data_IF_578399407238
#
_entry.id   IF_578399407238
#
_cell.length_a   1.000
_cell.length_b   1.000
_cell.length_c   1.000
_cell.angle_alpha   90.00
_cell.angle_beta   90.00
_cell.angle_gamma   90.00
#
_symmetry.space_group_name_H-M   'P 1'
#
loop_
_entity.id
_entity.type
_entity.pdbx_description
1 polymer ?
#
# COMPACT_ATOMS: atom_id res chain seq x y z
N UNK A 1 -7.01 -36.62 -56.56
CA UNK A 1 -5.83 -37.16 -56.70
C UNK A 1 -4.88 -36.46 -57.17
N UNK A 2 -3.73 -36.64 -56.24
CA UNK A 2 -2.92 -37.72 -55.56
C UNK A 2 -2.46 -36.23 -54.58
N UNK A 3 -2.30 -37.74 -53.49
CA UNK A 3 -2.02 -37.26 -51.89
C UNK A 3 -0.31 -38.39 -52.32
N UNK A 4 0.57 -36.69 -51.49
CA UNK A 4 1.99 -37.51 -50.66
C UNK A 4 1.49 -37.21 -49.28
N UNK A 5 2.34 -38.17 -48.47
CA UNK A 5 2.24 -39.22 -47.25
C UNK A 5 4.14 -39.12 -47.26
N UNK A 6 4.41 -39.05 -45.76
CA UNK A 6 5.47 -39.38 -45.03
C UNK A 6 5.91 -37.72 -44.40
N UNK A 7 6.58 -38.14 -43.02
CA UNK A 7 6.73 -39.44 -42.50
C UNK A 7 6.89 -38.91 -40.57
N UNK A 8 6.54 -39.66 -39.29
CA UNK A 8 7.17 -39.89 -38.28
C UNK A 8 8.61 -40.07 -38.01
N UNK A 9 8.88 -38.97 -37.23
CA UNK A 9 10.51 -39.47 -36.91
C UNK A 9 10.46 -39.17 -35.08
N UNK A 10 10.45 -40.60 -34.19
CA UNK A 10 10.54 -40.20 -32.91
C UNK A 10 11.71 -40.08 -32.27
N UNK A 11 12.41 -39.27 -31.71
CA UNK A 11 13.52 -39.28 -30.49
C UNK A 11 13.05 -39.19 -29.67
N UNK A 12 13.36 -40.08 -28.83
CA UNK A 12 13.40 -40.35 -27.26
C UNK A 12 14.63 -39.64 -26.72
N UNK A 13 14.60 -38.77 -25.85
CA UNK A 13 15.93 -38.85 -24.99
C UNK A 13 15.35 -38.37 -23.02
N UNK A 14 15.88 -38.43 -22.20
CA UNK A 14 16.24 -39.62 -21.24
C UNK A 14 16.64 -37.89 -20.41
N UNK A 15 16.56 -38.32 -18.70
CA UNK A 15 16.92 -38.14 -17.70
C UNK A 15 17.46 -36.29 -17.67
N UNK A 16 17.12 -35.83 -17.00
CA UNK A 16 17.79 -34.47 -15.93
C UNK A 16 16.76 -33.99 -15.16
N UNK A 17 16.55 -34.70 -13.96
CA UNK A 17 15.85 -34.06 -12.77
C UNK A 17 16.87 -32.85 -11.92
N UNK A 18 16.61 -31.94 -11.58
CA UNK A 18 17.03 -30.55 -11.61
C UNK A 18 15.71 -30.01 -10.60
N UNK A 19 15.60 -30.06 -9.36
CA UNK A 19 14.30 -29.55 -8.40
C UNK A 19 15.00 -27.47 -8.54
N UNK A 20 14.12 -27.04 -9.09
CA UNK A 20 14.05 -25.08 -9.02
C UNK A 20 13.17 -24.85 -9.14
N UNK A 21 11.75 -25.13 -8.13
CA UNK A 21 10.47 -24.83 -8.80
C UNK A 21 9.54 -24.45 -7.43
N UNK A 22 10.43 -24.44 -6.21
CA UNK A 22 9.42 -23.66 -5.04
C UNK A 22 9.82 -22.52 -4.62
N UNK A 23 10.46 -21.40 -5.09
CA UNK A 23 11.15 -20.15 -4.97
C UNK A 23 10.42 -19.25 -5.84
N UNK A 24 9.65 -19.46 -6.84
CA UNK A 24 8.96 -18.55 -7.83
C UNK A 24 7.44 -18.07 -8.12
N UNK A 25 6.71 -18.80 -7.24
CA UNK A 25 5.33 -18.22 -7.50
C UNK A 25 5.13 -16.44 -6.02
N UNK A 26 5.88 -16.01 -5.92
CA UNK A 26 6.09 -15.27 -4.39
C UNK A 26 6.17 -13.87 -4.81
N UNK A 27 5.94 -13.68 -6.09
CA UNK A 27 5.25 -11.80 -6.13
C UNK A 27 4.35 -11.83 -7.53
N UNK A 28 3.48 -12.76 -7.90
CA UNK A 28 2.33 -12.53 -8.84
C UNK A 28 1.18 -11.85 -8.77
N UNK A 29 0.91 -11.10 -7.85
CA UNK A 29 0.22 -10.33 -7.53
C UNK A 29 0.30 -8.75 -7.78
N UNK A 30 0.00 -8.73 -9.69
CA UNK A 30 0.05 -7.77 -10.20
C UNK A 30 -0.92 -7.75 -11.09
N UNK A 31 -1.84 -8.59 -10.46
CA UNK A 31 -3.11 -8.56 -12.00
C UNK A 31 -2.88 -9.87 -13.08
N UNK A 32 -1.67 -10.13 -13.31
CA UNK A 32 -0.70 -11.15 -14.03
C UNK A 32 -1.57 -12.33 -13.70
N UNK A 33 -2.18 -13.30 -14.90
CA UNK A 33 -3.09 -14.19 -14.61
C UNK A 33 -2.57 -15.14 -15.81
N UNK A 34 -1.44 -14.65 -17.17
CA UNK A 34 -0.38 -15.52 -17.73
C UNK A 34 0.38 -15.61 -17.25
N UNK A 35 1.46 -16.90 -18.33
CA UNK A 35 2.91 -17.08 -18.12
C UNK A 35 3.57 -15.50 -18.70
N UNK A 36 3.35 -15.06 -19.46
CA UNK A 36 3.96 -13.91 -20.47
C UNK A 36 3.93 -12.70 -19.20
N UNK A 37 2.46 -12.71 -18.62
CA UNK A 37 1.99 -11.42 -17.47
C UNK A 37 2.79 -11.80 -16.38
N UNK A 38 2.97 -12.68 -15.89
CA UNK A 38 3.98 -13.23 -14.66
C UNK A 38 5.46 -12.99 -15.46
N UNK A 39 6.21 -13.51 -16.35
CA UNK A 39 7.05 -12.78 -16.61
C UNK A 39 7.52 -11.26 -17.15
N UNK A 40 6.52 -10.78 -17.23
CA UNK A 40 6.34 -9.40 -17.60
C UNK A 40 6.85 -9.11 -16.07
N UNK A 41 5.58 -9.28 -15.08
CA UNK A 41 5.33 -8.93 -13.60
C UNK A 41 6.69 -8.97 -12.71
N UNK A 42 7.51 -9.61 -13.23
CA UNK A 42 8.76 -10.25 -12.52
C UNK A 42 10.16 -9.42 -12.90
N UNK A 43 9.99 -9.36 -14.61
CA UNK A 43 10.84 -8.75 -15.01
C UNK A 43 10.94 -7.08 -14.67
N UNK A 44 9.63 -6.80 -14.39
CA UNK A 44 9.91 -5.14 -14.07
C UNK A 44 9.92 -4.94 -12.89
N UNK A 45 9.93 -5.98 -11.83
CA UNK A 45 9.89 -5.71 -10.32
C UNK A 45 11.70 -6.30 -10.23
N UNK A 46 12.49 -7.33 -10.92
CA UNK A 46 14.02 -6.96 -11.12
C UNK A 46 14.43 -5.67 -11.60
N UNK A 47 13.84 -5.02 -12.45
CA UNK A 47 14.66 -4.07 -12.61
C UNK A 47 14.17 -2.87 -11.68
N UNK A 48 13.20 -2.54 -10.89
CA UNK A 48 12.56 -1.82 -9.46
C UNK A 48 13.98 -2.22 -8.74
N UNK A 49 14.19 -3.87 -7.98
CA UNK A 49 15.23 -3.78 -7.03
C UNK A 49 16.53 -3.44 -7.60
N UNK A 50 16.81 -3.33 -8.73
CA UNK A 50 18.15 -3.02 -8.92
C UNK A 50 18.54 -1.61 -8.87
N UNK A 51 17.46 -0.39 -8.96
CA UNK A 51 17.14 1.01 -8.32
C UNK A 51 16.61 1.29 -6.82
N UNK A 52 16.07 0.14 -5.92
CA UNK A 52 15.85 1.05 -4.71
C UNK A 52 16.34 -0.42 -4.04
N UNK A 53 16.70 -0.29 -2.59
CA UNK A 53 17.12 -1.18 -1.29
C UNK A 53 16.42 -2.03 -1.09
N UNK A 54 16.28 -3.31 -0.81
CA UNK A 54 15.51 -3.93 -0.58
C UNK A 54 16.00 -4.77 0.72
N UNK A 55 16.12 -4.51 1.78
CA UNK A 55 16.57 -4.81 3.08
C UNK A 55 15.07 -4.36 4.57
N UNK A 56 14.13 -3.55 4.19
CA UNK A 56 13.20 -3.27 5.10
C UNK A 56 11.63 -3.93 4.00
N UNK A 57 10.43 -3.43 4.99
CA UNK A 57 9.78 -3.41 4.75
C UNK A 57 9.18 -1.94 4.19
N UNK A 58 9.65 -1.20 4.40
CA UNK A 58 9.40 0.56 3.92
C UNK A 58 10.16 0.40 2.71
N UNK A 59 11.40 -0.26 2.34
CA UNK A 59 11.66 -0.86 1.54
C UNK A 59 10.69 -1.40 -0.45
N UNK A 60 9.98 -2.41 0.50
CA UNK A 60 9.45 -2.57 -0.29
C UNK A 60 8.16 -1.53 -1.04
N UNK A 61 7.68 -0.66 0.10
CA UNK A 61 6.47 0.59 -0.27
C UNK A 61 7.26 1.18 -0.82
N UNK A 62 8.72 1.53 -0.75
CA UNK A 62 9.62 2.46 -2.38
C UNK A 62 9.76 1.49 -3.10
N UNK A 63 9.94 0.14 -3.43
CA UNK A 63 9.87 -0.74 -4.97
C UNK A 63 8.59 0.07 -5.41
N UNK A 64 7.53 -0.42 -4.74
CA UNK A 64 5.38 -0.55 -5.23
C UNK A 64 5.55 1.05 -5.81
N UNK A 65 6.19 1.66 -4.94
CA UNK A 65 5.91 3.50 -5.24
C UNK A 65 6.88 3.28 -6.52
N UNK A 66 7.77 2.64 -6.91
CA UNK A 66 8.51 3.15 -8.16
C UNK A 66 7.99 2.37 -9.30
N UNK A 67 7.05 0.92 -8.92
CA UNK A 67 6.56 0.35 -10.07
C UNK A 67 5.19 0.80 -10.63
N UNK A 68 4.51 1.66 -9.66
CA UNK A 68 3.26 2.09 -10.20
C UNK A 68 3.07 3.18 -10.25
N UNK A 69 4.06 4.08 -10.65
CA UNK A 69 4.31 5.07 -11.17
C UNK A 69 5.27 5.69 -12.48
N UNK A 70 6.18 3.90 -12.67
CA UNK A 70 7.41 4.52 -13.40
C UNK A 70 8.57 5.20 -13.62
N UNK A 71 8.25 5.70 -11.69
CA UNK A 71 9.36 7.21 -12.01
C UNK A 71 10.57 6.21 -10.49
N UNK A 72 11.63 6.20 -10.58
CA UNK A 72 12.53 5.71 -9.90
C UNK A 72 12.69 6.74 -8.84
N UNK A 73 12.47 7.99 -9.09
CA UNK A 73 12.31 9.40 -7.57
C UNK A 73 11.33 9.30 -6.88
N UNK A 74 10.48 7.81 -6.99
CA UNK A 74 9.39 7.85 -6.06
C UNK A 74 10.07 7.43 -4.88
N UNK A 75 11.38 6.74 -4.85
CA UNK A 75 11.91 5.95 -3.58
C UNK A 75 12.28 6.64 -2.43
N UNK A 76 13.03 8.50 -3.16
CA UNK A 76 13.38 9.57 -2.30
C UNK A 76 12.10 10.35 -2.03
N UNK A 77 10.75 9.89 -2.64
CA UNK A 77 9.94 11.35 -1.90
C UNK A 77 8.78 10.47 -0.91
N UNK A 78 8.80 9.28 -0.79
CA UNK A 78 7.89 8.57 0.03
C UNK A 78 8.79 9.03 1.54
N UNK A 79 7.38 8.96 2.57
CA UNK A 79 8.07 9.23 4.13
C UNK A 79 6.98 8.51 4.73
N UNK A 80 7.60 8.06 5.84
CA UNK A 80 7.05 6.95 6.89
C UNK A 80 6.76 7.56 8.26
N UNK A 81 5.85 8.06 9.06
CA UNK A 81 5.34 8.01 10.20
C UNK A 81 5.47 7.30 10.94
N UNK A 82 5.79 6.45 12.33
CA UNK A 82 5.49 5.56 12.83
C UNK A 82 6.10 4.29 12.14
N UNK A 83 4.90 3.22 11.90
CA UNK A 83 5.33 1.75 11.21
C UNK A 83 4.32 1.57 10.82
N UNK A 84 3.64 2.35 9.51
CA UNK A 84 2.57 2.12 8.91
C UNK A 84 2.54 0.58 8.30
N UNK A 85 3.51 0.31 7.61
CA UNK A 85 3.63 -1.43 7.32
C UNK A 85 3.31 -2.05 8.12
N UNK A 86 3.69 -2.40 9.21
CA UNK A 86 3.49 -3.65 9.99
C UNK A 86 1.76 -2.95 10.51
N UNK A 87 1.54 -1.63 10.79
CA UNK A 87 0.18 -1.44 11.37
C UNK A 87 -1.03 -1.92 10.29
N UNK A 88 -0.57 -1.62 9.09
CA UNK A 88 -1.22 -1.74 8.21
C UNK A 88 -1.55 -3.12 7.66
N UNK A 89 -0.24 -4.12 7.73
CA UNK A 89 -0.72 -5.27 7.45
C UNK A 89 -1.41 -5.79 8.52
N UNK A 90 -1.07 -5.72 9.93
CA UNK A 90 -2.18 -6.05 11.06
C UNK A 90 -3.34 -5.94 10.69
N UNK A 91 -3.88 -4.49 10.17
CA UNK A 91 -5.26 -4.16 10.03
C UNK A 91 -5.89 -4.70 9.08
N UNK A 92 -4.46 -5.18 7.63
CA UNK A 92 -5.33 -6.36 6.48
C UNK A 92 -5.75 -7.54 7.30
N UNK A 93 -4.78 -7.87 7.48
CA UNK A 93 -5.12 -9.29 8.50
C UNK A 93 -6.51 -9.50 9.78
N UNK A 94 -6.62 -8.20 10.44
CA UNK A 94 -7.47 -8.31 11.05
C UNK A 94 -9.37 -7.95 9.93
N UNK A 95 -8.69 -8.07 8.82
CA UNK A 95 -9.81 -7.65 8.08
C UNK A 95 -10.63 -6.20 8.28
N UNK A 96 -9.59 -5.31 8.78
CA UNK A 96 -10.21 -3.79 8.93
C UNK A 96 -10.63 -3.28 7.63
N UNK A 97 -11.51 -2.25 7.50
CA UNK A 97 -12.24 -1.19 6.59
C UNK A 97 -10.98 -0.78 5.78
N UNK A 98 -10.93 -0.63 4.51
CA UNK A 98 -9.93 0.32 3.68
C UNK A 98 -11.25 0.88 3.14
N UNK A 99 -10.56 2.52 3.52
CA UNK A 99 -11.42 3.53 3.30
C UNK A 99 -10.69 4.73 2.12
N UNK A 100 -11.38 4.90 1.04
CA UNK A 100 -10.47 5.20 0.03
C UNK A 100 -11.23 6.71 0.15
N UNK A 101 -10.51 7.83 -0.61
CA UNK A 101 -11.20 8.94 -0.93
C UNK A 101 -12.18 9.60 -1.90
N UNK A 102 -11.78 8.80 -3.22
CA UNK A 102 -12.47 8.19 -4.33
C UNK A 102 -12.27 7.52 -5.12
N UNK A 103 -13.71 7.12 -5.94
CA UNK A 103 -13.77 5.51 -7.17
C UNK A 103 -12.30 5.39 -7.49
N UNK A 104 -11.52 5.82 -8.07
CA UNK A 104 -10.85 5.44 -8.73
C UNK A 104 -9.67 4.93 -7.70
N UNK A 105 -9.23 5.38 -6.84
CA UNK A 105 -8.24 4.60 -5.70
C UNK A 105 -8.75 3.08 -5.22
N UNK A 106 -10.47 3.06 -4.98
CA UNK A 106 -11.20 2.15 -4.62
C UNK A 106 -10.78 1.39 -5.87
N UNK A 107 -11.00 1.59 -6.91
CA UNK A 107 -10.82 0.41 -8.32
C UNK A 107 -9.79 -0.12 -8.41
N UNK A 108 -8.47 0.31 -7.58
CA UNK A 108 -7.36 0.27 -7.86
C UNK A 108 -7.05 -0.83 -6.47
N UNK A 109 -7.70 -0.87 -5.81
CA UNK A 109 -7.47 -1.77 -4.64
C UNK A 109 -7.50 -3.55 -5.14
N UNK A 110 -6.63 -4.10 -4.78
CA UNK A 110 -6.84 -5.52 -5.36
C UNK A 110 -8.01 -5.92 -4.59
N UNK A 111 -8.66 -7.12 -5.27
CA UNK A 111 -9.54 -8.02 -3.89
C UNK A 111 -9.08 -9.21 -3.62
N UNK A 112 -7.97 -9.21 -3.84
CA UNK A 112 -7.06 -11.00 -3.70
C UNK A 112 -6.26 -10.42 -2.09
N UNK A 113 -6.05 -11.53 -1.41
CA UNK A 113 -5.33 -11.77 -0.18
C UNK A 113 -5.85 -10.86 0.90
N UNK A 114 -7.26 -10.55 0.85
CA UNK A 114 -7.87 -10.23 1.95
C UNK A 114 -9.42 -10.26 1.69
N UNK A 115 -10.61 -9.98 3.47
CA UNK A 115 -11.61 -9.96 3.01
C UNK A 115 -12.19 -8.16 3.25
N UNK A 116 -11.20 -7.64 3.75
CA UNK A 116 -11.28 -5.78 4.16
C UNK A 116 -12.59 -5.71 3.11
N UNK A 117 -13.89 -5.04 3.97
CA UNK A 117 -14.51 -3.83 2.88
C UNK A 117 -13.49 -2.72 2.85
N UNK A 118 -13.50 -2.24 1.01
CA UNK A 118 -13.53 -1.54 0.32
C UNK A 118 -14.36 -0.38 0.48
N UNK A 119 -14.39 0.54 0.66
CA UNK A 119 -15.25 1.42 1.02
C UNK A 119 -14.62 3.22 0.18
N UNK A 120 -15.32 3.70 -0.43
CA UNK A 120 -15.27 4.86 -1.15
C UNK A 120 -15.93 6.00 -0.26
N UNK A 121 -15.02 7.23 0.01
CA UNK A 121 -15.33 8.48 0.77
C UNK A 121 -16.34 9.61 0.13
N UNK A 122 -15.85 9.69 -1.48
CA UNK A 122 -17.10 10.24 -2.13
C UNK A 122 -18.38 10.20 -2.74
N UNK A 123 -19.19 10.65 -2.06
CA UNK A 123 -20.71 10.14 -2.02
C UNK A 123 -21.53 10.62 -1.39
N UNK A 124 -20.91 10.45 0.08
CA UNK A 124 -20.99 10.44 1.19
C UNK A 124 -21.08 12.40 1.60
N UNK A 125 -22.35 12.57 2.81
CA UNK A 125 -21.83 14.29 2.91
C UNK A 125 -22.42 15.06 1.91
N UNK A 126 -23.45 15.08 1.27
CA UNK A 126 -23.80 15.69 -0.38
C UNK A 126 -24.27 17.09 0.28
N UNK A 127 -25.52 16.92 1.35
CA UNK A 127 -25.75 17.34 2.26
C UNK A 127 -25.00 18.88 3.33
N UNK A 128 -23.49 18.09 3.43
CA UNK A 128 -23.02 19.06 4.49
C UNK A 128 -21.99 19.60 3.28
N UNK A 129 -21.85 19.42 2.20
CA UNK A 129 -21.03 19.75 1.33
C UNK A 129 -21.81 21.18 0.71
N UNK A 130 -23.02 20.75 0.71
CA UNK A 130 -23.89 22.17 0.15
C UNK A 130 -23.93 23.36 0.97
N UNK A 131 -24.22 22.92 2.40
CA UNK A 131 -24.95 23.52 3.61
C UNK A 131 -23.29 24.36 3.84
N UNK A 132 -21.66 24.16 3.84
CA UNK A 132 -20.88 24.65 4.26
C UNK A 132 -20.12 25.52 3.24
N UNK A 133 -20.34 24.82 1.78
CA UNK A 133 -19.47 25.35 0.85
C UNK A 133 -18.11 24.57 0.65
N UNK A 134 -17.68 23.46 1.73
CA UNK A 134 -16.32 22.47 1.57
C UNK A 134 -16.61 21.86 0.50
N UNK A 135 -15.38 21.28 -0.01
CA UNK A 135 -15.10 20.24 -1.08
C UNK A 135 -16.38 19.02 -1.17
N UNK A 136 -16.52 18.35 -2.04
CA UNK A 136 -17.50 17.29 -1.75
C UNK A 136 -16.64 16.23 -0.65
N UNK A 137 -15.42 15.71 -1.26
CA UNK A 137 -14.27 14.70 -0.39
C UNK A 137 -14.08 15.09 1.29
N UNK A 138 -14.24 16.11 1.12
CA UNK A 138 -13.59 16.81 2.51
C UNK A 138 -15.18 16.96 3.44
N UNK A 139 -16.18 17.04 3.19
CA UNK A 139 -17.29 16.65 3.56
C UNK A 139 -17.67 14.86 3.72
N UNK A 140 -17.36 14.12 2.27
CA UNK A 140 -17.28 12.79 2.74
C UNK A 140 -16.64 12.76 4.03
N UNK A 141 -15.00 12.89 4.29
CA UNK A 141 -14.64 12.01 5.30
C UNK A 141 -14.91 12.76 6.85
N UNK A 142 -15.72 13.78 6.77
CA UNK A 142 -16.60 14.75 8.02
C UNK A 142 -17.26 13.49 8.16
N UNK A 143 -18.28 13.17 7.20
CA UNK A 143 -19.53 12.39 7.26
C UNK A 143 -19.50 10.75 7.57
N UNK A 144 -18.28 10.09 6.94
CA UNK A 144 -17.71 9.03 7.47
C UNK A 144 -17.22 8.47 8.67
N UNK A 145 -16.11 9.89 9.09
CA UNK A 145 -15.78 10.22 10.50
C UNK A 145 -16.97 9.95 11.29
N UNK A 146 -17.77 10.89 11.63
CA UNK A 146 -19.30 10.47 12.53
C UNK A 146 -19.70 9.55 12.64
N UNK A 147 -19.58 8.47 11.51
CA UNK A 147 -19.95 7.05 11.64
C UNK A 147 -19.13 6.46 12.16
N UNK A 148 -18.07 6.78 12.49
CA UNK A 148 -16.93 5.85 13.20
C UNK A 148 -16.07 5.16 12.63
N UNK A 149 -16.33 5.11 10.79
CA UNK A 149 -15.83 4.57 10.01
C UNK A 149 -13.77 4.54 9.69
N UNK A 150 -13.32 5.24 10.25
CA UNK A 150 -11.99 5.59 10.09
C UNK A 150 -11.10 4.99 11.53
N UNK A 151 -11.67 4.41 12.04
CA UNK A 151 -11.01 4.00 13.39
C UNK A 151 -10.75 2.09 12.97
N UNK A 152 -9.49 2.27 13.42
CA UNK A 152 -8.85 1.13 12.91
C UNK A 152 -8.77 0.53 11.33
N UNK A 153 -9.44 1.74 10.79
CA UNK A 153 -9.57 1.22 9.31
C UNK A 153 -8.03 1.89 8.78
N UNK A 154 -8.02 1.77 7.12
CA UNK A 154 -6.69 1.70 6.57
C UNK A 154 -7.46 3.19 5.52
N UNK A 155 -6.99 4.43 5.88
CA UNK A 155 -7.16 5.42 5.22
C UNK A 155 -6.61 5.54 4.08
N UNK A 156 -7.12 5.56 2.88
CA UNK A 156 -5.72 5.85 1.66
C UNK A 156 -6.60 7.00 0.52
N UNK A 157 -5.78 8.05 0.41
CA UNK A 157 -6.15 9.62 0.08
C UNK A 157 -5.19 9.26 -1.44
N UNK A 158 -5.92 8.79 -2.00
CA UNK A 158 -4.55 9.50 -3.64
C UNK A 158 -5.20 10.56 -4.33
N UNK A 159 -6.24 11.42 -4.07
CA UNK A 159 -6.57 12.06 -4.85
C UNK A 159 -6.73 13.66 -4.34
N UNK A 160 -7.27 13.48 -3.45
CA UNK A 160 -8.24 15.08 -2.76
C UNK A 160 -6.84 15.34 -1.44
N UNK A 161 -6.33 16.66 -1.79
CA UNK A 161 -5.76 17.08 -0.57
C UNK A 161 -6.96 18.01 0.36
N UNK A 162 -8.04 18.16 -0.28
CA UNK A 162 -8.86 18.63 1.56
C UNK A 162 -9.69 17.36 2.11
N UNK A 163 -9.59 16.02 1.35
CA UNK A 163 -10.03 15.03 2.22
C UNK A 163 -8.71 14.12 3.14
N UNK A 164 -7.55 14.93 3.07
CA UNK A 164 -6.41 14.53 3.62
C UNK A 164 -6.44 15.83 4.84
N UNK A 165 -6.65 16.91 4.64
CA UNK A 165 -7.06 17.81 5.22
C UNK A 165 -7.90 17.70 6.28
N UNK A 166 -9.08 17.69 5.56
CA UNK A 166 -10.23 16.75 6.95
C UNK A 166 -10.30 15.58 7.64
N UNK A 167 -9.21 14.53 7.20
CA UNK A 167 -9.07 13.74 8.18
C UNK A 167 -7.82 13.53 9.01
N UNK A 168 -7.14 15.03 8.94
CA UNK A 168 -6.34 15.36 10.18
C UNK A 168 -6.82 15.67 10.91
N UNK A 169 -7.84 16.96 10.57
CA UNK A 169 -8.64 17.41 11.65
C UNK A 169 -9.67 16.26 12.20
N UNK A 170 -9.78 15.34 11.89
CA UNK A 170 -10.38 14.31 12.55
C UNK A 170 -9.82 13.54 13.61
N UNK A 171 -7.92 13.50 13.35
CA UNK A 171 -7.17 12.71 14.36
C UNK A 171 -7.12 13.47 14.92
N UNK A 172 -6.98 15.02 15.15
CA UNK A 172 -7.24 15.99 16.08
C UNK A 172 -8.15 15.64 17.23
N UNK A 173 -9.18 15.63 16.92
CA UNK A 173 -10.45 15.46 17.25
C UNK A 173 -10.72 14.56 18.21
N UNK A 174 -9.85 13.03 17.71
CA UNK A 174 -9.94 12.02 18.28
C UNK A 174 -9.76 10.45 17.47
N UNK A 175 -10.13 10.82 16.02
CA UNK A 175 -9.84 9.28 15.47
C UNK A 175 -8.73 8.89 15.41
N UNK A 176 -8.66 7.48 15.07
CA UNK A 176 -7.54 6.87 15.38
C UNK A 176 -7.39 5.61 13.92
N UNK A 177 -7.26 5.92 12.59
CA UNK A 177 -6.62 5.16 11.98
C UNK A 177 -5.67 3.99 12.40
N UNK A 178 -5.86 2.82 11.99
CA UNK A 178 -4.85 1.90 12.28
C UNK A 178 -3.30 2.13 11.04
N UNK A 179 -3.69 2.66 10.03
CA UNK A 179 -2.84 3.06 9.20
C UNK A 179 -3.01 4.53 8.01
N UNK A 180 -2.48 5.57 7.56
CA UNK A 180 -2.65 6.69 6.51
C UNK A 180 -2.01 6.12 5.24
N UNK A 181 -2.69 5.95 4.37
CA UNK A 181 -1.77 6.22 2.73
C UNK A 181 -2.56 7.62 2.08
N UNK A 182 -1.59 8.37 2.38
CA UNK A 182 -1.99 9.63 2.10
C UNK A 182 -0.76 10.40 1.05
N UNK A 183 -1.28 10.16 -0.13
CA UNK A 183 -0.27 10.19 -1.61
C UNK A 183 -1.33 11.42 -2.62
N UNK A 184 -2.19 12.39 -1.48
CA UNK A 184 -2.81 13.03 -3.20
C UNK A 184 -1.83 14.14 -4.04
N UNK A 185 -2.47 14.12 -5.15
CA UNK A 185 -1.61 14.72 -6.31
C UNK A 185 -2.07 16.34 -6.30
N UNK A 186 -1.67 17.21 -6.59
CA UNK A 186 -1.86 18.51 -7.06
C UNK A 186 -0.97 19.32 -6.98
N UNK A 187 -1.14 20.88 -7.42
CA UNK A 187 -0.11 21.99 -7.37
C UNK A 187 -1.04 23.00 -6.36
N UNK A 188 -2.20 22.62 -5.78
CA UNK A 188 -2.76 23.22 -4.86
C UNK A 188 -3.17 22.56 -3.58
N UNK A 189 -2.35 22.95 -2.19
CA UNK A 189 -2.85 22.01 -0.79
C UNK A 189 -2.04 20.97 -0.88
N UNK A 190 -1.96 20.14 -2.11
CA UNK A 190 -1.26 18.97 -1.82
C UNK A 190 0.02 18.80 -0.65
N UNK A 191 0.84 19.32 -1.09
CA UNK A 191 2.01 19.62 -0.02
C UNK A 191 1.96 19.56 1.72
N UNK A 192 0.58 20.99 1.50
CA UNK A 192 0.45 21.17 2.85
C UNK A 192 -0.45 19.97 3.59
N UNK A 193 -2.05 19.11 2.78
CA UNK A 193 -2.90 18.49 3.11
C UNK A 193 -1.42 17.44 3.94
N UNK A 194 -0.48 16.77 3.07
CA UNK A 194 0.86 15.61 3.20
C UNK A 194 1.48 15.77 4.84
N UNK A 195 1.89 17.33 4.66
CA UNK A 195 2.50 17.55 5.71
C UNK A 195 1.96 17.97 7.02
N UNK A 196 0.69 17.79 7.25
CA UNK A 196 -0.25 18.17 8.36
C UNK A 196 -0.66 16.46 8.59
N UNK A 197 -1.01 15.78 7.70
CA UNK A 197 -0.99 14.25 7.78
C UNK A 197 0.60 13.87 8.20
N UNK A 198 1.28 14.05 8.35
CA UNK A 198 2.41 13.76 9.24
C UNK A 198 2.79 14.49 10.18
N UNK A 199 2.18 15.80 10.85
CA UNK A 199 2.53 16.63 12.10
C UNK A 199 0.91 15.50 12.66
N UNK A 200 0.12 15.07 12.63
CA UNK A 200 -0.76 15.06 13.53
C UNK A 200 -1.21 13.36 13.16
N UNK A 201 -0.01 12.69 12.64
CA UNK A 201 0.38 11.35 12.36
C UNK A 201 1.38 11.48 13.53
N UNK A 202 2.16 12.23 13.42
CA UNK A 202 3.22 11.91 14.82
C UNK A 202 2.92 12.79 16.18
N UNK A 203 1.96 13.40 15.79
CA UNK A 203 1.19 13.78 17.37
C UNK A 203 0.57 12.61 18.12
N UNK A 204 -0.64 12.29 17.47
CA UNK A 204 -1.23 11.32 17.83
C UNK A 204 -0.82 9.85 17.55
N UNK A 205 0.07 9.84 17.08
CA UNK A 205 0.56 8.11 17.23
C UNK A 205 -0.13 7.27 15.89
N UNK A 206 -0.40 7.76 14.68
CA UNK A 206 -1.10 7.53 14.29
C UNK A 206 -0.34 6.93 12.95
N UNK A 207 0.08 5.59 12.41
CA UNK A 207 1.56 5.61 11.70
C UNK A 207 0.37 6.24 9.60
N UNK A 208 1.98 6.61 9.13
CA UNK A 208 1.02 7.07 8.15
C UNK A 208 2.31 7.04 7.02
N UNK A 209 1.91 7.27 5.67
CA UNK A 209 3.01 6.77 4.14
C UNK A 209 1.91 8.02 3.52
N UNK A 210 3.26 8.72 3.36
CA UNK A 210 3.00 9.85 2.34
C UNK A 210 4.19 10.55 1.41
N UNK A 211 4.06 11.26 0.67
CA UNK A 211 4.81 12.12 0.29
C UNK A 211 5.29 13.15 -0.11
N UNK A 212 6.79 13.49 0.07
CA UNK A 212 6.69 14.83 -0.47
C UNK A 212 7.00 15.58 -1.80
N UNK A 213 6.68 17.02 -1.71
CA UNK A 213 6.41 18.19 -2.89
C UNK A 213 4.84 17.84 -3.39
N UNK A 214 4.63 17.31 -4.51
CA UNK A 214 3.33 17.79 -5.79
C UNK A 214 2.74 16.79 -5.95
N UNK A 215 3.94 15.60 -6.48
CA UNK A 215 4.25 14.25 -6.93
C UNK A 215 3.07 13.32 -6.19
N UNK A 216 1.91 12.44 -6.57
CA UNK A 216 0.97 11.33 -6.07
C UNK A 216 0.39 10.97 -6.91
N UNK A 217 -0.86 10.35 -6.06
CA UNK A 217 -2.13 10.32 -7.33
C UNK A 217 -3.02 8.96 -6.80
N UNK A 218 -3.90 8.43 -7.62
CA UNK A 218 -4.60 7.41 -7.23
C UNK A 218 -4.04 6.43 -7.43
N UNK A 219 -3.59 6.04 -8.53
CA UNK A 219 -2.29 5.15 -8.79
C UNK A 219 -1.05 4.39 -7.98
N UNK A 220 -0.51 5.71 -7.64
CA UNK A 220 0.47 5.49 -6.45
C UNK A 220 -0.21 5.03 -4.91
N UNK A 221 -1.38 5.72 -4.72
CA UNK A 221 -1.78 5.32 -3.25
C UNK A 221 -2.74 3.74 -3.42
N UNK A 222 -3.28 3.47 -4.32
CA UNK A 222 -4.13 2.07 -4.46
C UNK A 222 -2.63 1.11 -4.16
N UNK A 223 -1.20 1.51 -5.06
CA UNK A 223 0.17 0.75 -4.74
C UNK A 223 0.23 0.05 -4.14
N UNK A 224 0.51 1.33 -3.16
CA UNK A 224 1.11 1.32 -1.78
C UNK A 224 -0.39 0.65 -0.43
N UNK A 225 -0.91 0.73 -1.04
CA UNK A 225 -2.06 0.18 0.30
C UNK A 225 -2.03 -1.42 -0.54
N UNK A 226 -1.98 -1.74 -1.50
CA UNK A 226 -1.72 -3.27 -2.21
C UNK A 226 -0.82 -3.93 -1.54
N UNK A 227 0.22 -3.33 -1.15
CA UNK A 227 1.83 -3.80 -0.78
C UNK A 227 1.49 -4.28 0.74
N UNK A 228 0.75 -3.25 1.52
CA UNK A 228 0.27 -3.93 2.76
C UNK A 228 -0.47 -5.22 2.68
N UNK A 229 -1.24 -4.68 1.95
CA UNK A 229 -2.24 -6.73 1.53
C UNK A 229 -1.03 -7.31 1.07
N UNK A 230 -0.39 -7.62 0.54
CA UNK A 230 1.11 -8.16 0.21
C UNK A 230 1.60 -8.53 1.23
N UNK A 231 2.37 -7.35 1.89
CA UNK A 231 3.17 -8.23 3.03
C UNK A 231 2.10 -8.60 3.93
N UNK A 232 0.60 -8.46 4.26
CA UNK A 232 -0.36 -9.50 5.23
C UNK A 232 -0.81 -11.07 4.46
N UNK A 233 -0.73 -11.21 3.07
CA UNK A 233 0.14 -12.36 2.56
C UNK A 233 0.69 -13.20 2.90
N UNK A 234 1.90 -12.51 2.73
CA UNK A 234 3.52 -12.86 3.26
C UNK A 234 3.38 -13.44 4.08
N UNK A 235 3.07 -12.73 5.52
CA UNK A 235 2.23 -12.90 7.31
C UNK A 235 1.55 -14.42 7.19
N UNK A 236 0.95 -14.49 6.19
CA UNK A 236 -0.14 -15.33 6.51
C UNK A 236 0.56 -16.61 6.08
N UNK A 237 1.62 -16.46 5.30
CA UNK A 237 2.25 -17.81 4.61
C UNK A 237 3.64 -18.21 5.23
N UNK A 238 3.87 -17.40 6.36
CA UNK A 238 4.98 -17.47 7.58
C UNK A 238 6.45 -16.45 6.75
N UNK A 239 6.03 -15.94 5.82
CA UNK A 239 7.53 -15.50 5.01
C UNK A 239 7.90 -14.11 5.75
N UNK A 240 7.09 -13.25 6.37
CA UNK A 240 7.28 -12.38 6.91
C UNK A 240 7.12 -12.62 8.32
N UNK A 241 7.60 -11.34 9.49
CA UNK A 241 7.27 -11.49 10.96
C UNK A 241 6.76 -10.19 11.10
N UNK A 242 5.78 -9.70 11.85
CA UNK A 242 5.35 -8.38 12.25
C UNK A 242 5.91 -7.87 13.11
N UNK A 243 7.12 -8.78 14.09
CA UNK A 243 7.56 -8.31 15.01
C UNK A 243 8.17 -6.54 15.06
N UNK A 244 8.36 -6.00 15.95
CA UNK A 244 8.96 -4.62 15.83
C UNK A 244 10.21 -5.23 16.11
N UNK A 245 11.46 -4.43 15.06
CA UNK A 245 12.46 -4.75 15.61
C UNK A 245 12.95 -4.02 17.53
N UNK A 246 13.92 -4.73 17.72
CA UNK A 246 14.35 -3.92 19.25
C UNK A 246 14.60 -2.60 19.14
N UNK A 247 14.03 -1.93 19.66
CA UNK A 247 14.37 -0.41 19.86
C UNK A 247 15.28 -0.64 20.50
N UNK A 248 16.39 0.89 19.98
CA UNK A 248 18.01 0.40 20.59
C UNK A 248 17.78 0.98 22.62
N UNK A 249 16.40 1.44 22.87
CA UNK A 249 16.48 1.56 24.26
C UNK A 249 16.29 0.63 25.05
N UNK A 250 15.92 -1.22 24.43
CA UNK A 250 16.87 -1.64 25.38
C UNK A 250 17.50 -2.31 25.24
N UNK A 251 18.89 -1.87 25.00
CA UNK A 251 20.43 -2.64 24.97
C UNK A 251 20.89 -1.91 26.49
N UNK A 252 20.21 -1.16 26.94
CA UNK A 252 20.86 -0.84 27.90
C UNK A 252 20.65 -1.11 29.49
N UNK A 253 19.28 -1.56 29.27
CA UNK A 253 18.84 -2.38 31.05
C UNK A 253 19.55 -3.92 31.29
N UNK A 254 20.57 -4.33 30.36
CA UNK A 254 21.24 -5.57 31.41
C UNK A 254 22.86 -5.16 31.24
N UNK A 255 22.96 -3.89 31.74
CA UNK A 255 24.41 -4.03 31.79
C UNK A 255 24.67 -3.30 33.45
N UNK A 256 24.10 -2.95 34.19
CA UNK A 256 24.05 -2.97 35.18
C UNK A 256 23.29 -3.61 36.55
N UNK A 257 23.73 -4.98 36.44
CA UNK A 257 23.26 -5.95 37.97
C UNK A 257 24.60 -6.71 37.52
N UNK A 258 26.15 -6.02 37.63
CA UNK A 258 26.76 -7.10 37.98
C UNK A 258 28.54 -5.93 38.17
N UNK A 259 28.29 -5.12 39.17
CA UNK A 259 29.63 -4.72 39.67
C UNK A 259 29.41 -4.10 41.22
#
# INVERSE_FOLDING_TARGET
MTTEKNAHMDLSTDGGSGSTNDEYEEYADLGATTSDAMEIAESSMDRVRELVPDETLEDRLRQKAVHATGDPEFQHLVRFAGDPVRTGARAVLSEQPIVTDITMVKAGITGRGHQCPVKKAIGNGSELAAETGMTRTAASVLELDRQGVYDDAIATIGNAPTAALALADCIESGTRPAAIVATPVGFIKAAESRNRIRAVATEYGVPAITTVGRRGGSGLAAGLTNELVHVASDVRDGKVTLETAPTEANRHDHREVER
#
